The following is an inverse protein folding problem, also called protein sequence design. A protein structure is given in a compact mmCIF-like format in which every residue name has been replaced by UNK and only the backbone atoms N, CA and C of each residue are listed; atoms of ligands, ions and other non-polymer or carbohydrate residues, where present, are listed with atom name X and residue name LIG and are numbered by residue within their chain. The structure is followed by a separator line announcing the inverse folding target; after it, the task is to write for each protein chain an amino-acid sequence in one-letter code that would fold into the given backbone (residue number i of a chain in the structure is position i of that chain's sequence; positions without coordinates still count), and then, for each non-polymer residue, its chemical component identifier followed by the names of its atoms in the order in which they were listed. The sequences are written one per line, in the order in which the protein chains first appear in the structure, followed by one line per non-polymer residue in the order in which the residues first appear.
data_IF_791103636670
#
_entry.id   IF_791103636670
#
_cell.length_a   1.000
_cell.length_b   1.000
_cell.length_c   1.000
_cell.angle_alpha   90.00
_cell.angle_beta   90.00
_cell.angle_gamma   90.00
#
_symmetry.space_group_name_H-M   'P 1'
#
loop_
_entity.id
_entity.type
_entity.pdbx_description
1 polymer ?
#
# COMPACT_ATOMS: atom_id res chain seq x y z
N UNK A 1 7.98 4.79 30.82
CA UNK A 1 7.02 6.08 31.33
C UNK A 1 6.54 6.49 30.55
N UNK A 2 4.82 5.91 30.55
CA UNK A 2 3.73 6.59 30.05
C UNK A 2 3.49 7.87 31.05
N UNK A 3 3.66 9.18 30.51
CA UNK A 3 3.96 10.39 30.56
C UNK A 3 2.41 10.31 30.81
N UNK A 4 1.71 10.46 32.01
CA UNK A 4 0.58 11.14 32.30
C UNK A 4 -0.09 12.10 31.98
N UNK A 5 -0.27 12.92 30.90
CA UNK A 5 -1.07 13.77 30.16
C UNK A 5 -2.47 14.48 31.50
N UNK A 6 -1.92 14.50 32.35
CA UNK A 6 -3.36 15.66 33.11
C UNK A 6 -2.25 16.87 33.49
N UNK A 7 -3.54 17.73 32.27
CA UNK A 7 -4.10 19.26 32.29
C UNK A 7 -4.01 20.08 31.74
N UNK A 8 -3.51 19.71 30.03
CA UNK A 8 -3.88 20.61 28.90
C UNK A 8 -4.19 19.62 28.08
N UNK A 9 -5.24 18.86 27.87
CA UNK A 9 -6.17 17.87 27.18
C UNK A 9 -6.12 17.58 25.74
N UNK A 10 -5.13 17.53 25.22
CA UNK A 10 -4.87 17.66 23.79
C UNK A 10 -4.02 16.93 23.14
N UNK A 11 -4.19 15.63 23.30
CA UNK A 11 -3.25 14.40 22.49
C UNK A 11 -3.95 14.41 21.09
N UNK A 12 -3.61 14.94 20.11
CA UNK A 12 -4.13 14.05 18.68
C UNK A 12 -3.28 13.77 18.10
N UNK A 13 -2.75 12.26 17.55
CA UNK A 13 -2.33 11.72 16.37
C UNK A 13 -3.32 11.78 15.12
N UNK A 14 -2.46 12.11 14.39
CA UNK A 14 -2.91 11.60 12.57
C UNK A 14 -1.57 10.75 11.93
N UNK A 15 -2.57 9.68 11.52
CA UNK A 15 -1.46 8.85 10.57
C UNK A 15 -2.14 8.90 9.04
N UNK A 16 -1.44 8.59 8.20
CA UNK A 16 -1.70 8.43 7.09
C UNK A 16 -0.68 7.58 6.23
N UNK A 17 -1.73 6.39 5.48
CA UNK A 17 -0.53 5.20 5.00
C UNK A 17 -0.32 5.81 3.20
N UNK A 18 0.59 5.03 2.73
CA UNK A 18 0.88 5.01 1.20
C UNK A 18 1.55 3.49 1.31
N UNK A 19 0.63 2.82 0.67
CA UNK A 19 0.82 1.34 0.82
C UNK A 19 1.32 1.25 -0.58
N UNK A 20 2.67 0.16 -0.93
CA UNK A 20 2.74 -0.62 -2.26
C UNK A 20 2.40 -1.73 -2.42
N UNK A 21 1.25 -2.60 -3.53
CA UNK A 21 0.91 -3.69 -3.50
C UNK A 21 1.47 -4.24 -4.77
N UNK A 22 2.65 -5.10 -4.98
CA UNK A 22 2.59 -5.70 -6.00
C UNK A 22 1.54 -6.92 -6.21
N UNK A 23 1.53 -6.42 -8.08
CA UNK A 23 0.37 -7.32 -8.68
C UNK A 23 0.46 -8.99 -9.14
N UNK A 24 -0.10 -9.61 -9.09
CA UNK A 24 -0.21 -10.76 -9.43
C UNK A 24 -0.56 -11.18 -11.09
N UNK A 25 -0.16 -9.95 -11.56
CA UNK A 25 -0.13 -10.66 -13.19
C UNK A 25 0.91 -11.47 -13.86
N UNK A 26 0.88 -11.95 -14.62
CA UNK A 26 1.76 -12.90 -15.11
C UNK A 26 2.99 -12.29 -15.74
N UNK A 27 2.68 -11.40 -16.82
CA UNK A 27 4.07 -10.12 -17.20
C UNK A 27 3.65 -8.97 -16.57
N UNK A 28 5.12 -8.11 -16.40
CA UNK A 28 5.04 -7.09 -16.11
C UNK A 28 4.33 -5.99 -16.29
N UNK A 29 4.54 -4.68 -16.16
CA UNK A 29 3.13 -3.39 -16.29
C UNK A 29 3.46 -3.17 -18.28
N UNK A 30 4.79 -3.02 -17.92
CA UNK A 30 5.20 -2.07 -19.61
C UNK A 30 5.96 -2.94 -20.48
N UNK A 31 5.69 -4.09 -20.17
CA UNK A 31 6.62 -5.47 -21.43
C UNK A 31 6.27 -6.83 -21.28
N UNK A 32 6.60 -7.37 -22.05
CA UNK A 32 6.31 -8.83 -21.71
C UNK A 32 7.22 -10.23 -21.29
N UNK A 33 7.87 -9.46 -20.10
CA UNK A 33 8.69 -10.17 -19.52
C UNK A 33 7.85 -10.75 -18.49
N UNK A 34 8.09 -11.92 -17.93
CA UNK A 34 7.39 -12.10 -16.51
C UNK A 34 7.70 -11.52 -15.64
N UNK A 35 6.46 -11.51 -14.92
CA UNK A 35 6.28 -10.72 -13.12
C UNK A 35 7.53 -11.75 -12.43
N UNK A 36 7.88 -10.76 -11.60
CA UNK A 36 9.03 -11.42 -10.86
C UNK A 36 8.20 -11.90 -9.19
N UNK A 37 8.46 -13.20 -8.68
CA UNK A 37 7.83 -13.79 -7.61
C UNK A 37 8.45 -13.82 -6.52
N UNK A 38 9.99 -13.92 -6.25
CA UNK A 38 10.50 -14.53 -5.80
C UNK A 38 11.63 -15.25 -6.11
N UNK A 39 12.91 -16.14 -5.46
CA UNK A 39 13.35 -17.26 -5.80
C UNK A 39 13.85 -17.60 -7.09
N UNK A 40 14.24 -16.98 -7.73
CA UNK A 40 14.92 -17.22 -9.10
C UNK A 40 16.89 -16.40 -8.70
N UNK A 41 17.70 -16.89 -10.11
CA UNK A 41 18.99 -16.30 -9.45
C UNK A 41 19.00 -14.79 -10.30
N UNK A 42 19.91 -13.72 -9.46
CA UNK A 42 20.11 -13.09 -9.93
C UNK A 42 20.07 -12.14 -11.11
N UNK A 43 19.71 -11.24 -11.58
CA UNK A 43 19.23 -10.52 -13.35
C UNK A 43 19.26 -12.18 -13.98
N UNK A 44 18.17 -12.87 -14.00
CA UNK A 44 17.85 -14.20 -14.40
C UNK A 44 16.68 -13.68 -15.63
N UNK A 45 15.62 -12.94 -15.45
CA UNK A 45 14.54 -12.21 -15.58
C UNK A 45 14.29 -11.00 -16.09
N UNK A 46 15.51 -10.31 -17.04
CA UNK A 46 15.51 -9.29 -17.29
C UNK A 46 15.62 -9.07 -19.14
N UNK A 47 15.38 -8.04 -19.24
CA UNK A 47 15.34 -7.92 -20.70
C UNK A 47 15.53 -6.06 -21.18
N UNK A 48 15.32 -5.71 -22.01
CA UNK A 48 15.85 -4.32 -22.90
C UNK A 48 15.05 -3.61 -21.89
N UNK A 49 13.93 -3.70 -21.28
CA UNK A 49 13.24 -2.30 -20.59
C UNK A 49 13.80 -2.38 -19.66
N UNK A 50 13.50 -3.26 -18.58
CA UNK A 50 14.42 -3.65 -17.33
C UNK A 50 15.31 -2.88 -17.03
N UNK A 51 16.47 -2.62 -18.08
CA UNK A 51 17.97 -2.70 -18.42
C UNK A 51 17.94 -0.73 -18.78
N UNK A 52 16.70 -0.68 -19.35
CA UNK A 52 16.70 0.89 -19.84
C UNK A 52 17.58 1.07 -21.35
N UNK A 53 17.52 0.12 -21.79
CA UNK A 53 18.37 0.02 -23.25
C UNK A 53 17.73 1.28 -24.08
N UNK A 54 18.28 1.79 -25.03
CA UNK A 54 17.92 2.57 -25.55
C UNK A 54 16.85 2.53 -27.36
N UNK A 55 15.97 2.86 -27.42
CA UNK A 55 14.71 2.45 -28.46
C UNK A 55 13.44 1.51 -27.70
N UNK A 56 13.84 1.07 -26.79
CA UNK A 56 12.71 0.40 -26.32
C UNK A 56 11.68 1.35 -25.74
N UNK A 57 10.30 0.84 -25.89
CA UNK A 57 8.77 1.87 -25.71
C UNK A 57 8.31 0.75 -25.00
N UNK A 58 7.58 1.12 -24.00
CA UNK A 58 6.69 0.73 -22.73
C UNK A 58 5.26 0.02 -23.65
N UNK A 59 4.67 -1.32 -23.18
CA UNK A 59 3.26 -1.53 -23.72
C UNK A 59 2.93 -1.92 -22.37
N UNK A 60 1.62 -1.12 -22.11
CA UNK A 60 0.72 -1.30 -20.75
C UNK A 60 0.23 -2.19 -21.04
N UNK A 61 0.23 -3.81 -19.90
CA UNK A 61 -0.68 -4.80 -19.62
C UNK A 61 -1.61 -4.89 -19.11
N UNK A 62 -2.41 -5.15 -20.36
CA UNK A 62 -4.50 -5.23 -19.79
C UNK A 62 -4.74 -6.08 -18.59
N UNK A 63 -3.71 -7.01 -17.90
CA UNK A 63 -4.13 -7.71 -16.83
C UNK A 63 -3.96 -6.66 -15.45
N UNK A 64 -3.09 -6.13 -15.68
CA UNK A 64 -2.53 -4.87 -14.45
C UNK A 64 -3.40 -4.10 -14.61
N UNK A 65 -4.50 -3.66 -15.81
CA UNK A 65 -5.08 -2.31 -15.39
C UNK A 65 -6.49 -3.42 -15.24
N UNK A 66 -6.72 -4.57 -15.88
CA UNK A 66 -7.86 -5.44 -14.73
C UNK A 66 -8.14 -5.35 -13.03
N UNK A 67 -6.76 -5.79 -12.50
CA UNK A 67 -6.64 -6.18 -11.46
C UNK A 67 -6.76 -4.98 -10.03
N UNK A 68 -6.40 -3.47 -10.83
CA UNK A 68 -6.38 -2.36 -10.57
C UNK A 68 -8.15 -1.77 -10.78
N UNK A 69 -8.75 -2.20 -11.69
CA UNK A 69 -10.15 -1.56 -11.67
C UNK A 69 -10.72 -3.00 -10.72
N UNK A 70 -10.31 -4.28 -10.48
CA UNK A 70 -11.17 -5.44 -9.26
C UNK A 70 -10.73 -4.72 -8.06
N UNK A 71 -9.65 -3.89 -7.54
CA UNK A 71 -9.36 -3.68 -6.48
C UNK A 71 -9.79 -2.01 -6.28
N UNK A 72 -10.16 -1.25 -7.10
CA UNK A 72 -11.05 0.20 -7.31
C UNK A 72 -12.13 0.04 -7.13
N UNK A 73 -12.86 -1.19 -7.58
CA UNK A 73 -14.02 -1.19 -7.47
C UNK A 73 -14.61 -1.97 -6.43
N UNK A 74 -13.80 -2.86 -5.79
CA UNK A 74 -14.11 -3.36 -4.60
C UNK A 74 -13.90 -2.10 -3.33
N UNK A 75 -13.50 -1.49 -3.20
CA UNK A 75 -13.08 -0.23 -2.33
C UNK A 75 -13.50 0.90 -2.85
N UNK A 76 -14.87 0.54 -3.47
CA UNK A 76 -15.88 1.89 -3.99
C UNK A 76 -15.56 2.93 -3.89
N UNK A 77 -14.58 3.02 -4.93
CA UNK A 77 -13.36 4.07 -5.47
C UNK A 77 -14.06 4.95 -6.73
N UNK A 78 -14.04 5.98 -6.92
CA UNK A 78 -14.18 6.87 -8.06
C UNK A 78 -13.34 6.61 -9.66
N UNK A 79 -13.39 5.83 -9.96
CA UNK A 79 -12.23 5.37 -11.42
C UNK A 79 -12.64 6.19 -12.87
N UNK A 80 -11.13 6.22 -12.75
CA UNK A 80 -11.07 7.66 -13.82
C UNK A 80 -11.47 6.93 -15.09
N UNK A 81 -12.33 7.64 -16.11
CA UNK A 81 -12.67 7.34 -17.57
C UNK A 81 -11.77 6.96 -18.43
N UNK A 82 -10.25 7.59 -18.07
CA UNK A 82 -9.25 7.91 -18.73
C UNK A 82 -7.71 7.54 -18.28
N UNK A 83 -6.99 6.38 -18.13
CA UNK A 83 -5.81 6.29 -17.85
C UNK A 83 -4.81 6.78 -18.66
N UNK A 84 -4.00 8.00 -17.73
CA UNK A 84 -2.88 8.54 -17.98
C UNK A 84 -1.65 7.77 -17.31
N UNK A 85 -0.37 8.19 -18.16
CA UNK A 85 0.97 7.61 -16.87
C UNK A 85 1.55 9.02 -17.26
N UNK A 86 2.16 9.17 -16.04
CA UNK A 86 3.55 10.17 -16.27
C UNK A 86 4.60 9.54 -15.94
N UNK A 87 6.00 10.10 -15.72
CA UNK A 87 7.17 10.03 -16.04
C UNK A 87 7.47 10.64 -14.62
N UNK A 88 8.14 10.07 -13.67
CA UNK A 88 8.82 10.50 -12.17
C UNK A 88 10.03 10.18 -12.34
N UNK A 89 11.13 11.50 -12.55
CA UNK A 89 11.78 11.92 -12.90
C UNK A 89 13.44 11.57 -11.35
N UNK A 90 13.88 10.59 -11.23
CA UNK A 90 14.60 10.85 -10.13
C UNK A 90 16.09 9.75 -10.66
N UNK A 91 17.20 10.41 -10.44
CA UNK A 91 18.05 8.91 -10.47
C UNK A 91 18.67 8.40 -9.99
N UNK A 92 18.59 7.10 -9.59
CA UNK A 92 18.69 6.36 -8.62
C UNK A 92 20.11 4.62 -9.30
N UNK A 93 20.61 3.84 -8.50
CA UNK A 93 21.16 3.23 -9.15
C UNK A 93 20.25 1.95 -9.91
N UNK A 94 19.55 1.57 -8.94
CA UNK A 94 18.03 0.71 -8.97
C UNK A 94 17.13 1.29 -10.63
N UNK A 95 17.01 2.22 -10.86
CA UNK A 95 16.23 2.78 -12.10
C UNK A 95 16.92 3.32 -13.31
N UNK A 96 17.54 2.51 -13.96
CA UNK A 96 18.72 2.72 -15.64
C UNK A 96 18.04 3.73 -16.20
N UNK A 97 16.49 3.80 -16.68
CA UNK A 97 15.79 4.49 -17.39
C UNK A 97 15.92 6.17 -16.51
N UNK A 98 16.13 6.50 -15.85
CA UNK A 98 16.02 7.98 -14.62
C UNK A 98 14.88 8.23 -14.70
N UNK A 99 14.00 7.55 -14.72
CA UNK A 99 12.33 7.86 -14.40
C UNK A 99 11.49 6.73 -14.49
N UNK A 100 10.60 6.68 -13.24
CA UNK A 100 9.94 5.75 -13.11
C UNK A 100 8.33 6.10 -13.34
N UNK A 101 7.86 5.09 -14.56
CA UNK A 101 6.02 5.48 -15.14
C UNK A 101 5.46 4.77 -13.64
N UNK A 102 4.53 6.16 -13.80
CA UNK A 102 3.10 6.00 -12.54
C UNK A 102 2.28 6.70 -13.04
N UNK A 103 1.61 7.14 -11.64
CA UNK A 103 0.47 8.49 -12.62
C UNK A 103 -0.03 9.36 -11.50
N UNK A 104 0.53 10.80 -11.92
CA UNK A 104 0.54 12.29 -11.06
C UNK A 104 -0.95 12.98 -11.58
N UNK A 105 -0.99 13.34 -12.89
CA UNK A 105 -2.14 14.11 -13.67
C UNK A 105 -3.42 13.60 -13.43
N UNK A 106 -3.49 12.19 -13.90
CA UNK A 106 -4.73 11.77 -14.05
C UNK A 106 -4.31 10.52 -13.09
N UNK A 107 -5.28 9.94 -11.40
CA UNK A 107 -5.01 9.12 -10.79
C UNK A 107 -5.76 7.93 -11.12
N UNK A 108 -5.78 7.04 -10.92
CA UNK A 108 -6.48 5.76 -11.64
C UNK A 108 -7.96 5.82 -11.09
N UNK A 109 -7.99 5.76 -9.62
CA UNK A 109 -9.00 6.05 -9.36
C UNK A 109 -8.57 7.08 -7.84
N UNK A 110 -9.93 7.84 -7.16
CA UNK A 110 -9.48 8.42 -6.22
C UNK A 110 -11.18 8.03 -5.11
N UNK A 111 -10.70 8.73 -3.69
CA UNK A 111 -12.06 8.53 -3.12
C UNK A 111 -12.94 7.41 -3.04
N UNK A 112 -12.24 6.79 -2.19
CA UNK A 112 -12.78 5.30 -1.85
C UNK A 112 -13.11 5.01 -0.37
N UNK A 113 -13.32 4.01 0.37
CA UNK A 113 -13.43 3.42 1.54
C UNK A 113 -12.92 1.87 1.58
N UNK A 114 -12.30 1.79 2.99
CA UNK A 114 -11.97 0.38 3.03
C UNK A 114 -13.27 -0.07 4.54
N UNK A 115 -14.00 -0.71 4.02
CA UNK A 115 -14.97 -1.14 5.38
C UNK A 115 -14.27 -1.70 6.47
N UNK A 116 -13.50 -1.38 7.44
CA UNK A 116 -13.04 -1.55 8.56
C UNK A 116 -13.85 -2.83 9.98
N UNK A 117 -13.99 -4.44 9.58
CA UNK A 117 -14.35 -4.97 10.33
C UNK A 117 -13.53 -4.95 11.95
N UNK A 118 -14.31 -3.80 13.23
CA UNK A 118 -13.68 -3.74 14.57
C UNK A 118 -14.26 -4.33 15.18
N UNK A 119 -14.19 -6.17 15.66
CA UNK A 119 -14.84 -6.16 16.75
C UNK A 119 -16.10 -6.47 16.53
N UNK A 120 -16.82 -5.94 16.60
CA UNK A 120 -18.37 -5.71 16.87
C UNK A 120 -19.13 -4.73 15.81
N UNK A 121 -18.60 -3.99 15.00
CA UNK A 121 -18.69 -2.88 13.99
C UNK A 121 -17.92 -2.75 13.21
N UNK A 122 -18.92 -2.07 12.19
CA UNK A 122 -17.41 -1.91 10.83
C UNK A 122 -17.60 -0.07 10.74
N UNK A 123 -16.36 -0.06 10.86
CA UNK A 123 -16.20 1.76 10.00
C UNK A 123 -15.38 1.61 8.64
N UNK A 124 -15.55 2.46 8.33
CA UNK A 124 -15.31 2.89 6.86
C UNK A 124 -14.15 3.49 6.87
N UNK A 125 -12.69 3.76 6.68
CA UNK A 125 -11.68 4.13 6.50
C UNK A 125 -11.62 4.68 5.30
N UNK A 126 -11.73 6.02 4.82
CA UNK A 126 -11.61 6.64 3.87
C UNK A 126 -10.14 6.14 2.68
N UNK A 127 -10.16 5.97 1.62
CA UNK A 127 -8.74 5.89 0.96
C UNK A 127 -8.86 7.07 -0.29
N UNK A 128 -7.93 7.73 -0.28
CA UNK A 128 -7.70 8.94 -0.95
C UNK A 128 -7.71 8.91 -2.72
N UNK A 129 -6.27 8.40 -2.55
CA UNK A 129 -5.82 7.37 -4.12
C UNK A 129 -5.69 5.64 -4.44
N UNK A 130 -5.69 5.61 -5.66
CA UNK A 130 -4.89 4.63 -6.19
C UNK A 130 -4.38 4.87 -7.36
N UNK A 131 -3.10 4.59 -7.54
CA UNK A 131 -2.06 4.84 -9.01
C UNK A 131 -1.56 3.10 -9.06
N UNK A 132 -1.48 3.23 -10.57
CA UNK A 132 -0.59 2.11 -11.43
C UNK A 132 0.90 2.74 -11.76
N UNK A 133 1.82 1.79 -10.92
CA UNK A 133 2.96 2.03 -11.80
C UNK A 133 3.99 0.68 -11.63
N UNK A 134 5.43 1.13 -12.14
CA UNK A 134 6.58 -0.19 -12.30
C UNK A 134 6.93 0.22 -10.91
N UNK A 135 7.84 -1.19 -10.73
CA UNK A 135 8.56 -1.40 -9.28
C UNK A 135 9.87 -1.44 -9.59
N UNK A 136 11.09 -0.31 -8.98
CA UNK A 136 12.52 -0.32 -9.28
C UNK A 136 13.29 -1.89 -9.13
N UNK A 137 14.66 -1.77 -9.46
CA UNK A 137 15.28 -3.09 -8.96
C UNK A 137 15.52 -2.80 -7.85
N UNK A 138 16.42 -4.27 -7.35
CA UNK A 138 16.52 -4.42 -5.90
C UNK A 138 18.11 -4.15 -5.62
N UNK A 139 18.28 -3.10 -4.98
CA UNK A 139 19.52 -2.96 -4.38
C UNK A 139 19.88 -3.35 -3.15
N UNK A 140 21.46 -4.07 -2.62
CA UNK A 140 21.39 -4.93 -1.87
C UNK A 140 23.25 -4.12 -1.66
N UNK A 141 23.04 -4.23 -0.42
CA UNK A 141 24.49 -3.17 0.16
C UNK A 141 25.44 -4.33 0.68
N UNK A 142 26.50 -4.39 0.51
CA UNK A 142 27.51 -5.44 1.33
C UNK A 142 28.72 -4.30 1.17
N UNK A 143 29.44 -5.05 2.14
CA UNK A 143 31.52 -4.49 2.05
C UNK A 143 31.59 -4.15 0.98
N UNK A 144 31.35 -4.66 -0.38
CA UNK A 144 32.36 -4.79 -1.53
C UNK A 144 31.51 -3.81 -2.39
N UNK A 145 30.38 -3.13 -2.06
CA UNK A 145 29.37 -2.03 -2.92
C UNK A 145 27.95 -1.88 -3.01
N UNK A 146 27.50 -1.53 -3.76
CA UNK A 146 25.94 -2.46 -4.33
C UNK A 146 25.91 -2.86 -4.99
N UNK A 147 25.33 -3.93 -5.08
CA UNK A 147 25.06 -5.05 -6.40
C UNK A 147 23.26 -4.60 -6.28
N UNK A 148 22.91 -5.05 -7.38
CA UNK A 148 21.74 -4.36 -8.62
C UNK A 148 21.16 -5.87 -8.60
N UNK A 149 20.04 -6.17 -8.64
CA UNK A 149 18.93 -7.27 -9.38
C UNK A 149 17.82 -6.76 -9.65
N UNK A 150 17.78 -6.72 -11.01
CA UNK A 150 16.80 -6.22 -11.95
C UNK A 150 15.81 -6.96 -12.24
N UNK A 151 15.80 -8.38 -11.78
CA UNK A 151 14.66 -9.21 -12.00
C UNK A 151 13.34 -8.36 -11.40
N UNK A 152 13.20 -7.33 -10.18
CA UNK A 152 12.06 -7.34 -9.58
C UNK A 152 11.40 -5.71 -11.23
N UNK A 153 12.63 -5.31 -11.09
CA UNK A 153 12.24 -4.21 -12.47
C UNK A 153 11.07 -3.84 -12.86
N UNK A 154 10.23 -3.05 -13.11
CA UNK A 154 9.14 -3.37 -14.51
C UNK A 154 7.94 -4.33 -14.02
N UNK A 155 7.80 -5.02 -12.54
CA UNK A 155 6.59 -5.75 -11.79
C UNK A 155 5.76 -4.56 -11.56
N UNK A 156 4.71 -5.38 -11.63
CA UNK A 156 3.32 -4.17 -11.63
C UNK A 156 2.93 -4.05 -9.93
N UNK A 157 2.90 -2.36 -9.78
CA UNK A 157 2.25 -1.82 -8.51
C UNK A 157 1.41 -1.18 -8.42
N UNK A 158 0.45 -1.48 -7.59
CA UNK A 158 -0.12 -0.55 -7.01
C UNK A 158 0.18 0.34 -5.24
N UNK A 159 0.20 1.96 -6.20
CA UNK A 159 0.29 2.72 -5.21
C UNK A 159 -1.11 2.83 -4.25
N UNK A 160 -1.39 2.93 -3.07
CA UNK A 160 -2.69 3.33 -2.45
C UNK A 160 -2.61 4.30 -1.13
N UNK A 161 -3.08 5.02 -1.44
CA UNK A 161 -2.98 6.29 -0.48
C UNK A 161 -4.06 6.60 0.41
N UNK A 162 -4.22 6.55 1.82
CA UNK A 162 -5.01 6.33 2.65
C UNK A 162 -5.25 8.28 3.04
N UNK A 163 -6.57 8.48 3.54
CA UNK A 163 -6.27 9.67 3.93
C UNK A 163 -5.90 10.02 5.60
N UNK A 164 -5.51 11.05 6.19
CA UNK A 164 -4.14 10.92 7.64
C UNK A 164 -5.51 10.65 8.19
N UNK A 165 -6.78 9.81 8.60
CA UNK A 165 -7.54 9.96 9.37
C UNK A 165 -7.24 8.90 11.24
N UNK A 166 -6.19 8.35 11.03
CA UNK A 166 -5.94 7.11 11.68
C UNK A 166 -5.35 7.85 13.32
N UNK A 167 -6.02 7.62 13.87
CA UNK A 167 -5.48 8.01 15.70
C UNK A 167 -4.69 6.69 16.62
N UNK A 168 -5.27 5.50 16.51
CA UNK A 168 -5.21 4.56 16.92
C UNK A 168 -4.03 3.63 16.30
N UNK A 169 -3.20 2.74 16.81
CA UNK A 169 -1.95 2.23 16.64
C UNK A 169 -2.82 0.96 16.24
N UNK A 170 -4.04 0.13 16.72
CA UNK A 170 -4.45 -1.25 16.31
C UNK A 170 -5.17 -0.66 15.12
N UNK A 171 -5.89 0.38 15.04
CA UNK A 171 -6.67 0.31 13.75
C UNK A 171 -5.82 0.57 12.57
N UNK A 172 -4.78 1.26 12.63
CA UNK A 172 -3.57 1.12 11.55
C UNK A 172 -3.24 -0.09 11.41
N UNK A 173 -2.66 -0.97 12.10
CA UNK A 173 -2.52 -2.39 12.03
C UNK A 173 -3.21 -3.26 11.17
N UNK A 174 -5.05 -3.03 11.91
CA UNK A 174 -5.64 -3.81 11.43
C UNK A 174 -6.48 -3.22 9.95
N UNK A 175 -6.22 -1.90 9.82
CA UNK A 175 -6.01 -1.82 8.23
C UNK A 175 -5.32 -2.53 7.10
N UNK A 176 -3.97 -2.40 7.82
CA UNK A 176 -3.51 -2.92 6.97
C UNK A 176 -3.39 -4.72 6.79
N UNK A 177 -3.72 -5.43 7.72
CA UNK A 177 -4.04 -6.61 7.69
C UNK A 177 -5.22 -6.42 7.13
N UNK A 178 -6.71 -5.98 7.14
CA UNK A 178 -7.48 -6.77 6.12
C UNK A 178 -7.62 -6.30 5.17
N UNK A 179 -6.69 -5.18 4.95
CA UNK A 179 -6.05 -4.80 3.22
C UNK A 179 -5.52 -5.59 2.73
N UNK A 180 -4.42 -6.34 3.22
CA UNK A 180 -3.76 -7.54 2.76
C UNK A 180 -4.67 -8.86 2.63
N UNK A 181 -5.81 -9.02 3.47
CA UNK A 181 -6.23 -10.52 3.31
C UNK A 181 -7.24 -10.08 2.42
N UNK A 182 -8.05 -8.50 1.98
CA UNK A 182 -8.43 -8.17 0.64
C UNK A 182 -8.20 -8.87 -0.76
N UNK A 183 -6.89 -7.90 -0.90
CA UNK A 183 -5.86 -8.52 -1.69
C UNK A 183 -5.57 -10.04 -2.60
N UNK A 184 -5.53 -10.24 -1.52
CA UNK A 184 -5.25 -11.89 -1.30
C UNK A 184 -6.57 -13.03 -1.19
N UNK A 185 -7.36 -12.22 -1.14
CA UNK A 185 -9.15 -12.50 -1.52
C UNK A 185 -9.27 -12.42 -2.76
N UNK A 186 -9.40 -11.48 -3.25
CA UNK A 186 -9.51 -11.43 -4.68
C UNK A 186 -8.34 -11.71 -5.44
N UNK A 187 -7.37 -12.42 -5.49
CA UNK A 187 -6.53 -12.90 -6.54
C UNK A 187 -5.79 -12.11 -7.07
N UNK A 188 -5.56 -10.88 -6.36
CA UNK A 188 -4.92 -9.40 -6.89
C UNK A 188 -3.35 -9.33 -6.50
N UNK A 189 -2.76 -9.39 -5.45
CA UNK A 189 -1.33 -10.06 -4.89
C UNK A 189 -1.71 -11.19 -3.34
N UNK A 190 -0.45 -11.93 -3.64
CA UNK A 190 -0.12 -12.43 -2.62
C UNK A 190 0.45 -11.72 -1.13
N UNK A 191 0.63 -10.20 -1.66
CA UNK A 191 1.09 -9.10 -0.60
C UNK A 191 1.81 -9.61 0.78
N UNK A 192 2.92 -10.52 0.65
CA UNK A 192 3.80 -11.24 1.53
C UNK A 192 4.61 -9.84 1.90
N UNK A 193 4.84 -9.21 3.06
CA UNK A 193 5.48 -8.45 3.17
C UNK A 193 7.14 -8.70 3.37
N UNK A 194 7.32 -9.79 3.53
CA UNK A 194 8.94 -10.59 4.00
C UNK A 194 9.26 -10.94 2.28
N UNK A 195 8.48 -10.96 1.48
CA UNK A 195 8.84 -10.94 0.44
C UNK A 195 9.02 -9.32 -0.88
N UNK A 196 8.68 -8.77 0.03
CA UNK A 196 8.47 -6.91 -0.56
C UNK A 196 6.93 -6.48 -1.56
N UNK A 197 6.22 -7.78 -1.65
CA UNK A 197 5.21 -7.49 -2.32
C UNK A 197 3.48 -6.77 -1.52
N UNK A 198 4.35 -6.36 -0.51
CA UNK A 198 3.30 -5.13 0.17
C UNK A 198 4.56 -4.42 1.31
N UNK A 199 4.43 -3.22 0.75
CA UNK A 199 5.44 -2.42 1.35
C UNK A 199 4.35 -0.97 2.25
N UNK A 200 4.80 -0.41 3.13
CA UNK A 200 4.08 0.43 3.78
C UNK A 200 5.10 1.47 4.23
N UNK A 201 4.99 2.74 4.04
CA UNK A 201 5.33 4.17 3.97
C UNK A 201 3.98 5.07 4.94
N UNK A 202 4.69 4.99 6.59
CA UNK A 202 4.05 6.15 7.28
C UNK A 202 4.43 7.32 7.34
N UNK A 203 3.28 7.95 6.89
CA UNK A 203 2.73 9.71 7.24
C UNK A 203 2.46 10.19 8.72
N UNK A 204 3.17 10.56 9.21
CA UNK A 204 3.04 10.68 10.84
C UNK A 204 2.69 12.32 11.66
N UNK A 205 1.87 12.85 12.22
CA UNK A 205 1.58 13.96 12.88
C UNK A 205 1.14 14.05 14.27
N UNK A 206 1.71 14.35 15.00
CA UNK A 206 1.43 14.92 16.34
C UNK A 206 1.18 16.15 17.14
N UNK A 207 -0.42 16.54 17.82
CA UNK A 207 -0.13 17.68 18.37
C UNK A 207 -0.10 17.58 20.28
N UNK A 208 0.65 17.78 20.28
CA UNK A 208 0.78 17.44 22.45
C UNK A 208 0.43 19.07 22.72
N UNK A 209 -1.13 19.10 23.62
CA UNK A 209 -1.11 20.14 24.42
C UNK A 209 -1.94 21.47 22.87
N UNK A 210 -1.28 22.93 23.28
CA UNK A 210 -1.38 23.83 22.85
C UNK A 210 -0.77 24.16 21.64
N UNK A 211 0.99 24.18 22.29
CA UNK A 211 2.00 24.68 21.58
C UNK A 211 2.37 23.91 21.00
N UNK A 212 2.68 22.83 21.17
CA UNK A 212 3.53 21.78 20.53
C UNK A 212 2.78 21.06 19.13
N UNK A 213 3.04 20.76 18.38
CA UNK A 213 2.62 20.60 16.34
C UNK A 213 3.57 20.67 15.81
N UNK A 214 3.67 18.68 15.62
CA UNK A 214 4.90 18.15 14.44
C UNK A 214 4.56 19.13 13.22
N UNK A 215 5.28 18.89 12.17
CA UNK A 215 5.11 18.60 10.89
C UNK A 215 4.69 17.40 10.58
N UNK A 216 4.51 17.04 9.26
CA UNK A 216 4.41 16.05 8.49
C UNK A 216 6.01 14.98 8.76
N UNK A 217 5.94 13.77 9.42
CA UNK A 217 6.77 12.75 9.20
C UNK A 217 6.54 12.13 8.43
N UNK A 218 7.88 11.12 7.59
CA UNK A 218 7.62 10.06 7.03
C UNK A 218 8.26 8.66 7.50
N UNK A 219 8.05 7.67 7.65
CA UNK A 219 8.78 6.37 8.30
C UNK A 219 8.60 5.51 7.30
N UNK A 220 9.61 5.45 6.68
CA UNK A 220 10.38 4.33 5.41
C UNK A 220 10.64 2.85 6.20
N UNK A 221 11.28 1.74 5.42
CA UNK A 221 11.81 0.42 5.91
C UNK A 221 10.48 -0.10 6.82
N UNK A 222 9.37 0.03 6.72
CA UNK A 222 8.34 -0.91 7.59
C UNK A 222 8.33 -2.30 7.52
N UNK A 223 9.20 -3.34 7.39
CA UNK A 223 9.15 -4.76 6.73
C UNK A 223 7.94 -5.22 7.38
N UNK A 224 7.34 -4.90 8.40
CA UNK A 224 6.68 -5.53 9.12
C UNK A 224 5.55 -5.27 9.72
N UNK A 225 4.08 -5.66 10.21
CA UNK A 225 3.54 -5.20 10.81
C UNK A 225 3.88 -4.63 12.49
N UNK A 226 4.74 -5.81 13.42
CA UNK A 226 5.68 -5.00 13.98
C UNK A 226 6.53 -4.37 14.27
N UNK A 227 7.38 -4.06 13.37
CA UNK A 227 8.44 -2.61 12.64
C UNK A 227 6.64 -1.32 12.87
N UNK A 228 6.18 -1.42 12.01
CA UNK A 228 5.09 -0.49 12.07
C UNK A 228 4.75 0.28 13.33
N UNK A 229 4.35 -1.09 14.23
CA UNK A 229 3.75 -0.92 15.55
C UNK A 229 5.08 -0.21 16.42
N UNK A 230 6.13 -0.55 16.50
CA UNK A 230 6.99 -0.02 17.39
C UNK A 230 7.71 0.99 17.02
N UNK A 231 7.69 1.36 15.11
CA UNK A 231 8.01 2.89 15.07
C UNK A 231 6.82 3.78 15.07
N UNK A 232 5.99 3.45 15.70
CA UNK A 232 4.62 4.49 15.69
C UNK A 232 4.85 4.98 17.16
N UNK A 233 5.21 3.88 18.18
CA UNK A 233 5.28 3.65 19.45
C UNK A 233 6.59 4.69 19.93
N UNK A 234 8.07 4.70 18.90
CA UNK A 234 8.70 5.02 19.03
C UNK A 234 8.42 6.95 18.91
N UNK A 235 8.12 7.16 17.85
CA UNK A 235 8.14 9.04 17.16
C UNK A 235 7.20 9.41 18.49
N UNK A 236 5.83 8.24 19.19
CA UNK A 236 5.47 9.30 19.82
C UNK A 236 5.96 9.47 21.32
N UNK A 237 6.49 8.51 21.56
CA UNK A 237 7.70 8.34 23.06
C UNK A 237 8.38 9.80 22.83
N UNK A 238 9.23 9.90 21.54
CA UNK A 238 10.50 10.62 21.38
C UNK A 238 9.56 12.16 21.58
N UNK A 239 8.47 12.39 20.85
CA UNK A 239 7.92 13.69 20.98
C UNK A 239 7.29 13.59 22.25
N UNK A 240 6.85 13.19 23.03
CA UNK A 240 6.19 13.52 24.39
C UNK A 240 7.37 13.34 25.01
N UNK A 241 8.53 13.07 25.22
CA UNK A 241 9.98 13.35 25.94
C UNK A 241 10.22 14.66 25.40
N UNK A 242 11.16 15.51 23.93
CA UNK A 242 11.09 16.48 23.58
C UNK A 242 9.93 17.57 23.87
N UNK A 243 8.53 17.33 24.09
CA UNK A 243 7.46 18.37 24.62
C UNK A 243 7.66 18.23 26.27
N UNK A 244 8.01 17.27 27.29
CA UNK A 244 8.27 17.00 28.42
C UNK A 244 9.34 18.35 29.23
N UNK A 245 10.74 17.90 27.99
CA UNK A 245 11.52 19.48 28.03
C UNK A 245 11.42 20.70 27.74
N UNK A 246 10.15 21.10 27.10
CA UNK A 246 10.24 22.21 26.56
C UNK A 246 10.68 22.23 25.32
N UNK A 247 10.99 21.18 24.64
CA UNK A 247 11.99 21.55 23.50
C UNK A 247 10.55 21.85 21.74
N UNK A 248 11.11 22.33 21.06
CA UNK A 248 10.16 22.54 19.52
C UNK A 248 10.51 21.10 18.98
N UNK A 249 9.27 20.62 18.09
CA UNK A 249 9.65 19.84 17.23
C UNK A 249 10.24 19.83 16.38
N UNK A 250 11.26 18.84 15.80
CA UNK A 250 11.95 19.05 14.47
C UNK A 250 10.98 19.67 13.42
N UNK A 251 11.99 19.95 12.47
CA UNK A 251 11.71 20.09 11.33
C UNK A 251 10.77 19.00 10.37
N UNK A 252 10.36 18.79 9.43
CA UNK A 252 9.59 17.57 8.73
C UNK A 252 10.72 16.74 8.00
N UNK A 253 10.88 15.70 8.01
CA UNK A 253 11.93 14.54 8.13
C UNK A 253 11.55 13.17 7.24
N UNK A 254 11.78 12.83 6.47
CA UNK A 254 11.74 11.26 5.97
C UNK A 254 13.16 10.73 6.83
N UNK A 255 12.32 9.66 7.47
CA UNK A 255 12.97 8.66 8.28
C UNK A 255 12.93 7.13 7.69
N UNK A 256 13.94 6.22 8.67
CA UNK A 256 14.03 5.10 8.71
C UNK A 256 14.05 4.41 9.89
N UNK A 257 13.08 3.52 9.69
CA UNK A 257 13.36 2.27 11.05
C UNK A 257 14.43 1.58 10.91
N UNK A 258 15.00 1.49 11.72
CA UNK A 258 16.38 0.97 12.31
C UNK A 258 16.00 -0.54 13.44
N UNK A 259 15.38 -1.41 12.76
CA UNK A 259 14.82 -3.09 13.72
C UNK A 259 16.28 -3.42 14.80
N UNK A 260 17.25 -3.23 14.80
CA UNK A 260 18.09 -3.80 15.53
C UNK A 260 18.05 -2.56 16.39
N UNK A 261 18.34 -1.32 16.33
CA UNK A 261 18.01 -0.32 17.54
C UNK A 261 16.74 -0.19 17.91
N UNK A 262 15.80 -0.43 17.11
CA UNK A 262 14.30 0.11 17.32
C UNK A 262 14.06 1.43 17.76
N UNK A 263 14.87 1.83 16.55
CA UNK A 263 14.59 3.71 16.56
C UNK A 263 14.72 4.13 15.29
N UNK A 264 13.97 5.18 15.63
CA UNK A 264 14.19 5.91 13.77
C UNK A 264 15.12 6.65 13.64
N UNK A 265 15.52 6.78 12.01
CA UNK A 265 17.16 7.47 11.88
C UNK A 265 16.50 8.59 10.73
N UNK A 266 17.09 9.52 10.54
CA UNK A 266 16.61 10.68 9.79
C UNK A 266 17.36 10.29 8.60
N UNK A 267 16.73 10.23 7.21
CA UNK A 267 17.77 10.29 6.15
C UNK A 267 17.49 11.63 5.84
N UNK A 268 18.48 11.63 4.46
CA UNK A 268 19.08 12.84 3.73
C UNK A 268 17.35 13.76 3.44
N UNK A 269 17.71 15.13 3.39
CA UNK A 269 16.53 15.80 2.42
C UNK A 269 16.02 15.66 1.71
N UNK A 270 14.52 15.29 1.56
CA UNK A 270 13.33 15.24 0.49
C UNK A 270 13.76 15.91 -0.80
N UNK A 271 13.88 14.96 -1.37
CA UNK A 271 14.64 15.06 -3.21
C UNK A 271 13.04 15.51 -3.87
N UNK A 272 13.21 16.81 -4.69
CA UNK A 272 11.86 17.16 -5.19
C UNK A 272 11.61 16.52 -6.45
N UNK A 273 11.12 15.86 -7.05
CA UNK A 273 10.36 14.93 -8.00
C UNK A 273 9.76 16.01 -9.47
N UNK A 274 10.28 15.26 -10.63
CA UNK A 274 9.59 16.42 -11.72
C UNK A 274 9.06 15.44 -12.39
N UNK A 275 7.75 15.69 -13.12
CA UNK A 275 6.64 14.73 -13.49
C UNK A 275 6.72 15.46 -14.79
N UNK A 276 6.36 14.46 -15.93
CA UNK A 276 6.23 14.80 -17.31
C UNK A 276 5.35 13.77 -17.70
N UNK A 277 4.10 14.20 -19.17
CA UNK A 277 3.53 13.03 -19.18
C UNK A 277 4.22 12.34 -19.87
N UNK A 278 3.79 10.73 -19.88
CA UNK A 278 4.40 9.82 -20.88
C UNK A 278 3.53 9.99 -21.87
N UNK A 279 4.30 9.72 -23.09
CA UNK A 279 3.83 10.66 -24.29
C UNK A 279 3.97 9.31 -25.32
N UNK A 280 4.55 8.17 -24.74
CA UNK A 280 4.80 6.89 -25.60
C UNK A 280 3.71 5.94 -24.79
N UNK A 281 2.86 6.33 -24.03
CA UNK A 281 1.57 5.20 -24.08
C UNK A 281 0.29 6.62 -24.32
N UNK A 282 -0.39 5.83 -25.12
CA UNK A 282 -1.76 6.73 -25.94
C UNK A 282 -2.37 6.46 -23.91
N UNK A 283 -3.65 7.69 -24.29
CA UNK A 283 -4.45 7.69 -23.13
C UNK A 283 -5.87 6.36 -23.67
N UNK A 284 -5.43 5.50 -22.41
CA UNK A 284 -6.43 4.52 -22.00
C UNK A 284 -7.60 4.65 -21.73
N UNK A 285 -8.57 4.47 -22.30
CA UNK A 285 -10.44 4.56 -22.32
C UNK A 285 -10.50 3.47 -21.67
N UNK A 286 -11.21 3.56 -20.09
CA UNK A 286 -11.62 2.62 -20.13
C UNK A 286 -13.79 2.80 -20.11
N UNK A 287 -14.20 1.28 -20.31
CA UNK A 287 -15.90 1.65 -20.84
C UNK A 287 -16.71 1.93 -19.17
N UNK A 288 -17.94 1.87 -19.33
CA UNK A 288 -18.14 1.62 -18.37
C UNK A 288 -19.07 0.12 -18.10
N UNK A 289 -18.67 -0.73 -19.54
CA UNK A 289 -19.00 -1.83 -19.63
C UNK A 289 -17.89 -2.46 -19.00
N UNK A 290 -16.73 -2.54 -18.99
CA UNK A 290 -15.63 -3.11 -18.50
C UNK A 290 -15.91 -2.95 -16.87
N UNK A 291 -15.94 -2.13 -16.37
CA UNK A 291 -16.14 -1.84 -14.77
C UNK A 291 -16.90 -2.83 -14.37
N UNK A 292 -18.20 -2.58 -15.06
CA UNK A 292 -19.55 -3.33 -14.62
C UNK A 292 -18.97 -4.73 -15.14
N UNK A 293 -18.78 -5.18 -15.69
CA UNK A 293 -18.37 -6.43 -16.42
C UNK A 293 -17.24 -7.15 -15.01
N UNK A 294 -16.36 -6.25 -14.58
CA UNK A 294 -15.48 -6.70 -13.61
C UNK A 294 -15.88 -6.68 -12.11
N UNK A 295 -17.10 -5.84 -12.05
CA UNK A 295 -17.76 -5.71 -10.53
C UNK A 295 -18.70 -6.82 -10.61
N UNK A 296 -19.49 -7.67 -11.64
CA UNK A 296 -19.92 -8.52 -11.58
C UNK A 296 -19.42 -10.04 -11.30
N UNK A 297 -17.81 -9.93 -11.17
CA UNK A 297 -16.90 -10.77 -11.32
C UNK A 297 -16.20 -10.65 -9.71
N UNK A 298 -16.55 -9.73 -8.93
CA UNK A 298 -16.07 -9.34 -7.99
C UNK A 298 -16.83 -10.51 -6.84
N UNK A 299 -16.66 -11.63 -6.06
CA UNK A 299 -17.29 -12.39 -5.33
C UNK A 299 -17.47 -11.81 -3.92
N UNK A 300 -18.28 -12.38 -3.01
CA UNK A 300 -18.94 -11.60 -1.66
C UNK A 300 -17.96 -11.27 -0.92
N UNK A 301 -18.02 -9.72 -0.62
CA UNK A 301 -16.88 -9.14 0.18
C UNK A 301 -17.04 -9.27 1.17
N UNK A 302 -15.42 -9.56 2.65
CA UNK A 302 -15.43 -9.81 3.60
C UNK A 302 -16.71 -9.46 4.69
N UNK A 303 -16.38 -7.77 4.25
CA UNK A 303 -17.39 -7.17 5.43
C UNK A 303 -18.85 -7.28 5.34
N UNK A 304 -19.39 -7.76 3.94
CA UNK A 304 -20.66 -7.72 2.93
C UNK A 304 -20.99 -9.25 3.47
N UNK A 305 -20.27 -10.05 3.42
CA UNK A 305 -20.37 -11.70 4.15
C UNK A 305 -20.72 -11.51 6.12
N UNK A 306 -19.14 -11.16 6.14
CA UNK A 306 -19.24 -10.93 8.05
C UNK A 306 -21.27 -10.07 8.54
N UNK A 307 -21.28 -8.74 7.64
CA UNK A 307 -22.67 -8.23 7.98
C UNK A 307 -23.88 -9.19 7.89
N UNK A 308 -23.53 -9.98 6.76
CA UNK A 308 -25.07 -10.88 6.53
C UNK A 308 -25.07 -11.91 7.92
N UNK A 309 -24.02 -12.41 7.79
CA UNK A 309 -23.80 -13.45 8.91
C UNK A 309 -23.98 -13.53 10.70
N UNK A 310 -23.60 -12.10 11.00
CA UNK A 310 -23.62 -11.05 11.99
C UNK A 310 -25.29 -11.58 12.22
N UNK A 311 -25.86 -10.77 11.37
CA UNK A 311 -27.29 -10.42 11.47
C UNK A 311 -27.94 -11.59 11.58
N UNK A 312 -27.37 -12.84 10.85
CA UNK A 312 -28.42 -13.98 11.12
C UNK A 312 -28.17 -14.79 12.34
N UNK A 313 -27.22 -14.19 13.15
CA UNK A 313 -26.79 -14.82 14.60
C UNK A 313 -25.87 -15.55 14.77
N UNK A 314 -24.97 -15.17 13.80
CA UNK A 314 -23.51 -16.26 14.08
C UNK A 314 -22.81 -15.19 14.85
N UNK A 315 -21.91 -16.08 15.68
CA UNK A 315 -21.18 -14.38 16.52
C UNK A 315 -20.25 -14.36 15.45
N UNK A 316 -19.94 -12.78 16.34
CA UNK A 316 -18.79 -11.95 15.39
C UNK A 316 -17.25 -12.05 15.51
N UNK A 317 -17.45 -12.73 16.59
CA UNK A 317 -15.78 -13.33 16.93
C UNK A 317 -15.34 -14.58 16.22
N UNK A 318 -16.36 -15.24 15.71
CA UNK A 318 -16.14 -16.51 15.14
C UNK A 318 -16.40 -15.88 13.68
N UNK A 319 -16.80 -15.02 13.23
CA UNK A 319 -16.55 -14.52 12.00
C UNK A 319 -15.42 -13.55 11.66
N UNK A 320 -14.70 -12.88 12.62
CA UNK A 320 -13.79 -12.12 12.29
C UNK A 320 -12.02 -13.33 11.90
N UNK A 321 -12.65 -14.55 12.84
CA UNK A 321 -11.08 -15.57 12.12
C UNK A 321 -11.68 -15.93 10.96
N UNK A 322 -12.46 -16.14 10.33
CA UNK A 322 -13.14 -16.49 8.67
C UNK A 322 -12.34 -15.55 7.93
N UNK A 323 -12.90 -14.15 7.92
CA UNK A 323 -12.48 -13.12 7.40
C UNK A 323 -11.08 -12.73 7.30
N UNK A 324 -10.80 -12.91 8.37
CA UNK A 324 -9.16 -13.28 8.81
C UNK A 324 -8.31 -13.96 7.67
N UNK A 325 -8.68 -14.87 7.21
CA UNK A 325 -8.14 -15.82 6.44
C UNK A 325 -8.94 -16.28 5.12
N UNK A 326 -8.43 -15.63 3.82
CA UNK A 326 -8.87 -15.51 2.46
C UNK A 326 -9.53 -16.99 1.86
N UNK A 327 -8.58 -17.67 2.02
CA UNK A 327 -8.72 -19.65 1.41
C UNK A 327 -9.96 -20.11 2.39
N UNK A 328 -10.29 -19.40 3.66
CA UNK A 328 -10.93 -19.97 4.21
C UNK A 328 -13.05 -19.26 4.20
N UNK A 329 -12.55 -17.96 4.00
CA UNK A 329 -13.85 -17.34 2.97
C UNK A 329 -14.27 -18.10 1.81
N UNK A 330 -13.08 -17.99 0.80
CA UNK A 330 -13.39 -18.63 -0.31
C UNK A 330 -13.72 -20.18 -0.36
N UNK A 331 -13.59 -21.08 0.26
CA UNK A 331 -14.01 -22.14 0.55
C UNK A 331 -15.49 -22.09 1.01
N UNK A 332 -16.25 -20.78 1.99
CA UNK A 332 -17.17 -21.08 2.70
C UNK A 332 -18.05 -20.86 1.31
N UNK A 333 -18.02 -19.60 0.88
CA UNK A 333 -18.81 -19.03 -0.13
C UNK A 333 -18.78 -20.11 -1.62
N UNK A 334 -17.83 -20.82 -1.28
CA UNK A 334 -17.77 -21.75 -2.63
C UNK A 334 -19.06 -22.87 -2.13
N UNK A 335 -19.27 -23.77 -1.21
CA UNK A 335 -20.03 -24.36 -0.25
C UNK A 335 -21.09 -23.87 -0.06
N UNK A 336 -21.45 -22.94 -0.23
CA UNK A 336 -22.49 -22.32 -0.03
C UNK A 336 -23.41 -22.16 -1.70
N UNK A 337 -22.70 -21.73 -2.86
CA UNK A 337 -22.46 -21.84 -4.13
C UNK A 337 -22.92 -23.25 -4.71
N UNK A 338 -22.42 -24.20 -4.16
CA UNK A 338 -22.64 -25.88 -4.30
C UNK A 338 -24.03 -26.22 -3.10
N UNK A 339 -24.44 -25.74 -2.26
CA UNK A 339 -25.90 -26.05 -1.76
C UNK A 339 -25.12 -26.88 -0.54
N UNK A 340 -24.09 -26.91 -0.21
CA UNK A 340 -23.22 -27.93 0.71
C UNK A 340 -22.78 -27.53 2.05
N UNK A 341 -23.25 -26.54 2.48
CA UNK A 341 -23.15 -25.39 3.29
C UNK A 341 -23.96 -24.75 3.20
N UNK A 342 -24.57 -24.59 4.65
CA UNK A 342 -26.07 -23.34 5.18
C UNK A 342 -25.54 -23.28 6.44
N UNK A 343 -25.19 -22.15 6.69
CA UNK A 343 -24.76 -21.40 8.35
C UNK A 343 -25.67 -20.81 9.33
#
# INVERSE_FOLDING_TARGET
MEINISNDGLKKICLGLEIHITLNSRKKIFNWENTYHGDIPPNSQVGAWELGYLGVLPTVNPEVIQLGLKLATALEMEISKIILFDRKIYNYFDLPKGYQITQQERLFAISGNLPLVKENNIEKIPIKSLQLEEDTAKSIYDQEGVKLDFNRAGNPLIELVTEPVFQEIETVLLFIKQLQNLVRYLDISEARMEQGQLRVDLNFSLKLGRNYSTPRYEVKNLNSLANIEKAIRYEINKHQLLFSQGQNPPISQTLGFDEAKQTTISHRKKTRYYYLPEVNIPPIKISQREIQKIAKNIPTLPWIKWEQLTKNGVNPAKMNLIIEKPMLLKTLIFLEKKGKFQM
#
